data_IF_165003888091
#
_entry.id   IF_165003888091
#
_cell.length_a   1.000
_cell.length_b   1.000
_cell.length_c   1.000
_cell.angle_alpha   90.00
_cell.angle_beta   90.00
_cell.angle_gamma   90.00
#
_symmetry.space_group_name_H-M   'P 1'
#
loop_
_entity.id
_entity.type
_entity.pdbx_description
1 polymer ?
#
# COMPACT_ATOMS: atom_id res chain seq x y z
N UNK A 1 55.72 -9.27 -15.37
CA UNK A 1 54.48 -10.83 -15.39
C UNK A 1 53.22 -10.34 -14.61
N UNK A 2 52.31 -10.10 -15.46
CA UNK A 2 50.74 -10.21 -14.70
C UNK A 2 50.39 -10.37 -13.64
N UNK A 3 49.46 -10.12 -12.71
CA UNK A 3 47.99 -9.77 -13.60
C UNK A 3 47.34 -8.67 -12.42
N UNK A 4 46.88 -7.78 -13.04
CA UNK A 4 45.85 -6.42 -12.16
C UNK A 4 44.33 -7.62 -12.59
N UNK A 5 43.88 -7.57 -11.11
CA UNK A 5 42.42 -8.10 -11.29
C UNK A 5 41.72 -7.14 -10.35
N UNK A 6 41.60 -5.99 -11.32
CA UNK A 6 40.41 -5.32 -10.53
C UNK A 6 39.03 -5.67 -10.94
N UNK A 7 38.42 -5.92 -10.32
CA UNK A 7 36.87 -6.52 -10.28
C UNK A 7 35.91 -5.55 -9.94
N UNK A 8 35.80 -5.00 -11.17
CA UNK A 8 34.66 -3.88 -11.30
C UNK A 8 33.71 -4.82 -11.36
N UNK A 9 32.49 -4.83 -9.64
CA UNK A 9 31.21 -5.03 -9.89
C UNK A 9 30.32 -4.28 -10.48
N UNK A 10 29.92 -4.61 -12.00
CA UNK A 10 29.30 -4.26 -12.98
C UNK A 10 27.97 -3.69 -12.01
N UNK A 11 27.61 -2.73 -11.80
CA UNK A 11 26.05 -2.45 -11.57
C UNK A 11 25.14 -3.23 -12.22
N UNK A 12 24.55 -4.49 -10.98
CA UNK A 12 23.41 -4.62 -11.15
C UNK A 12 22.11 -4.14 -11.45
N UNK A 13 21.99 -2.84 -12.38
CA UNK A 13 20.97 -1.98 -12.15
C UNK A 13 19.76 -2.66 -13.09
N UNK A 14 19.25 -3.50 -11.81
CA UNK A 14 18.19 -4.37 -11.79
C UNK A 14 16.74 -3.95 -12.56
N UNK A 15 16.56 -4.41 -14.37
CA UNK A 15 15.43 -3.98 -15.29
C UNK A 15 14.33 -4.85 -13.92
N UNK A 16 14.64 -5.47 -12.52
CA UNK A 16 13.74 -6.62 -12.19
C UNK A 16 12.41 -5.00 -11.65
N UNK A 17 12.79 -4.09 -11.28
CA UNK A 17 11.78 -3.45 -10.65
C UNK A 17 10.92 -3.12 -11.36
N UNK A 18 10.57 -2.65 -12.68
CA UNK A 18 9.04 -2.72 -12.89
C UNK A 18 8.77 -4.49 -12.88
N UNK A 19 9.36 -5.01 -13.32
CA UNK A 19 8.41 -6.58 -13.25
C UNK A 19 7.96 -6.68 -11.86
N UNK A 20 8.85 -6.85 -11.00
CA UNK A 20 8.48 -6.89 -9.69
C UNK A 20 7.24 -5.92 -9.03
N UNK A 21 7.16 -4.88 -9.34
CA UNK A 21 5.79 -4.01 -9.42
C UNK A 21 4.56 -4.23 -9.88
N UNK A 22 4.96 -4.69 -11.34
CA UNK A 22 3.19 -5.40 -12.44
C UNK A 22 3.32 -6.17 -11.35
N UNK A 23 4.22 -7.40 -10.80
CA UNK A 23 3.45 -9.06 -10.43
C UNK A 23 2.87 -8.42 -9.10
N UNK A 24 3.69 -7.33 -8.03
CA UNK A 24 2.85 -7.06 -6.89
C UNK A 24 1.59 -6.64 -6.91
N UNK A 25 1.33 -5.81 -8.04
CA UNK A 25 0.12 -4.48 -8.24
C UNK A 25 -1.47 -6.01 -8.66
N UNK A 26 -0.24 -7.02 -9.52
CA UNK A 26 -1.42 -8.00 -9.94
C UNK A 26 -2.01 -8.96 -8.66
N UNK A 27 -1.22 -9.35 -7.62
CA UNK A 27 -0.94 -9.82 -6.59
C UNK A 27 -2.04 -9.27 -5.67
N UNK A 28 -1.73 -8.51 -5.94
CA UNK A 28 -2.74 -7.48 -4.66
C UNK A 28 -4.17 -7.03 -5.02
N UNK A 29 -4.10 -7.21 -6.38
CA UNK A 29 -5.46 -7.29 -7.19
C UNK A 29 -6.28 -8.66 -7.27
N UNK A 30 -5.31 -9.80 -6.95
CA UNK A 30 -5.95 -11.15 -6.46
C UNK A 30 -6.54 -11.05 -5.36
N UNK A 31 -5.78 -10.68 -4.38
CA UNK A 31 -5.81 -10.40 -2.53
C UNK A 31 -6.82 -10.12 -2.28
N UNK A 32 -7.23 -8.56 -2.83
CA UNK A 32 -8.20 -7.62 -2.59
C UNK A 32 -9.66 -8.36 -3.39
N UNK A 33 -9.78 -9.57 -3.57
CA UNK A 33 -10.99 -10.32 -3.97
C UNK A 33 -10.91 -11.31 -2.97
N UNK A 34 -10.16 -11.75 -1.84
CA UNK A 34 -9.80 -13.03 -1.09
C UNK A 34 -10.34 -12.58 0.49
N UNK A 35 -9.29 -11.60 0.83
CA UNK A 35 -8.97 -10.95 1.74
C UNK A 35 -9.72 -9.56 2.16
N UNK A 36 -10.93 -9.53 2.82
CA UNK A 36 -11.66 -8.02 2.93
C UNK A 36 -10.60 -6.71 3.54
N UNK A 37 -9.44 -7.13 4.12
CA UNK A 37 -8.78 -5.74 4.62
C UNK A 37 -8.09 -5.38 3.40
N UNK A 38 -7.60 -6.27 2.39
CA UNK A 38 -7.57 -5.88 1.09
C UNK A 38 -8.56 -4.94 0.28
N UNK A 39 -9.25 -5.41 0.41
CA UNK A 39 -10.77 -5.19 -0.60
C UNK A 39 -10.73 -3.44 0.29
N UNK A 40 -10.70 -3.49 1.96
CA UNK A 40 -10.93 -2.35 2.27
C UNK A 40 -10.01 -0.97 2.25
N UNK A 41 -8.77 -1.72 2.20
CA UNK A 41 -7.80 -0.68 1.42
C UNK A 41 -8.26 0.03 0.73
N UNK A 42 -8.94 -0.96 -0.36
CA UNK A 42 -8.67 -0.54 -2.17
C UNK A 42 -9.27 0.60 -2.33
N UNK A 43 -10.70 0.05 -2.04
CA UNK A 43 -12.13 0.85 -1.53
C UNK A 43 -11.49 2.27 -0.95
N UNK A 44 -11.11 2.43 -0.28
CA UNK A 44 -10.71 3.70 0.87
C UNK A 44 -9.56 4.46 -0.12
N UNK A 45 -7.89 3.81 -0.69
CA UNK A 45 -7.71 4.46 -1.61
C UNK A 45 -8.13 5.23 -2.59
N UNK A 46 -9.17 4.48 -3.45
CA UNK A 46 -9.89 4.78 -4.52
C UNK A 46 -10.81 6.10 -4.26
N UNK A 47 -11.65 5.76 -3.10
CA UNK A 47 -12.17 7.14 -2.92
C UNK A 47 -11.29 8.17 -2.58
N UNK A 48 -10.40 8.22 -1.60
CA UNK A 48 -9.53 9.25 -1.80
C UNK A 48 -9.13 9.99 -2.94
N UNK A 49 -8.51 9.12 -3.97
CA UNK A 49 -7.80 9.69 -5.13
C UNK A 49 -9.34 10.32 -5.89
N UNK A 50 -10.31 9.71 -6.15
CA UNK A 50 -11.38 10.53 -6.62
C UNK A 50 -11.93 11.78 -5.56
N UNK A 51 -11.88 11.87 -4.64
CA UNK A 51 -12.31 12.92 -4.02
C UNK A 51 -10.73 13.99 -4.27
N UNK A 52 -9.94 14.14 -4.82
CA UNK A 52 -8.46 14.70 -4.84
C UNK A 52 -8.75 15.49 -5.94
N UNK A 53 -9.85 15.46 -7.41
CA UNK A 53 -10.60 16.00 -8.68
C UNK A 53 -11.84 16.49 -7.67
N UNK A 54 -12.54 16.53 -6.35
CA UNK A 54 -13.33 17.25 -5.64
C UNK A 54 -12.33 18.43 -4.49
N UNK A 55 -13.12 19.77 -5.00
CA UNK A 55 -12.88 20.35 -4.61
C UNK A 55 -12.41 20.73 -2.80
N UNK A 56 -12.99 20.17 -2.36
CA UNK A 56 -13.00 19.59 -0.85
C UNK A 56 -12.16 17.94 -0.78
N UNK A 57 -10.95 18.02 -0.43
CA UNK A 57 -10.52 16.56 -0.66
C UNK A 57 -10.93 15.78 0.91
N UNK A 58 -11.14 14.45 1.07
CA UNK A 58 -11.19 13.50 1.77
C UNK A 58 -10.04 13.61 3.04
N UNK A 59 -9.65 14.38 3.91
CA UNK A 59 -8.24 14.14 4.55
C UNK A 59 -8.50 14.10 5.82
N UNK A 60 -9.60 13.32 6.38
CA UNK A 60 -10.11 12.93 7.66
C UNK A 60 -9.12 11.83 7.79
N UNK A 61 -8.68 11.00 9.14
CA UNK A 61 -8.43 9.69 9.27
C UNK A 61 -9.71 8.78 9.24
N UNK A 62 -9.54 7.67 8.30
CA UNK A 62 -10.67 6.75 8.52
C UNK A 62 -10.13 6.26 9.21
N UNK A 63 -11.15 5.53 10.35
CA UNK A 63 -11.28 3.98 10.85
C UNK A 63 -12.37 3.23 10.56
N UNK A 64 -12.20 2.29 9.85
CA UNK A 64 -12.89 1.03 9.25
C UNK A 64 -12.64 -0.29 9.16
N UNK A 65 -13.93 -0.95 9.43
CA UNK A 65 -13.94 -2.82 9.59
C UNK A 65 -13.67 -3.21 8.69
N UNK A 66 -12.98 -4.10 8.52
CA UNK A 66 -13.18 -5.76 7.19
C UNK A 66 -13.72 -6.66 8.04
N UNK A 67 -14.59 -6.94 7.38
CA UNK A 67 -15.82 -7.87 7.67
C UNK A 67 -14.62 -9.54 7.70
N UNK A 68 -14.57 -9.58 8.57
CA UNK A 68 -13.60 -10.73 8.91
C UNK A 68 -14.15 -11.53 10.05
N UNK A 69 -15.70 -11.50 10.85
CA UNK A 69 -16.16 -12.25 11.88
C UNK A 69 -15.99 -13.86 11.62
N UNK A 70 -16.72 -13.92 10.41
CA UNK A 70 -16.53 -15.36 10.24
C UNK A 70 -15.48 -16.35 9.71
N UNK A 71 -14.02 -15.48 9.44
CA UNK A 71 -12.88 -15.73 9.03
C UNK A 71 -12.04 -14.84 9.05
N UNK A 72 -11.32 -15.06 10.51
CA UNK A 72 -10.57 -14.26 11.08
C UNK A 72 -8.96 -14.51 10.75
N UNK A 73 -8.28 -13.65 10.52
CA UNK A 73 -7.07 -13.50 9.69
C UNK A 73 -5.60 -13.48 10.98
N UNK A 74 -4.62 -13.73 10.32
CA UNK A 74 -3.68 -13.51 10.93
C UNK A 74 -2.94 -12.47 10.77
N UNK A 75 -2.00 -11.71 11.76
CA UNK A 75 -1.03 -10.86 11.44
C UNK A 75 -0.38 -11.02 10.68
N UNK A 76 0.27 -12.11 9.72
CA UNK A 76 1.11 -12.17 8.55
C UNK A 76 0.34 -12.54 7.42
N UNK A 77 -0.41 -12.29 7.56
CA UNK A 77 -1.81 -12.40 5.90
C UNK A 77 -1.71 -10.90 6.12
N UNK A 78 -2.00 -9.98 7.10
CA UNK A 78 -2.47 -8.83 7.02
C UNK A 78 -0.60 -8.00 6.78
N UNK A 79 -0.04 -8.51 7.45
CA UNK A 79 1.05 -7.79 6.79
C UNK A 79 1.70 -7.92 5.59
N UNK A 80 1.32 -9.29 4.83
CA UNK A 80 1.66 -9.21 3.20
C UNK A 80 0.28 -8.27 2.59
N UNK A 81 -0.56 -7.99 3.20
CA UNK A 81 -2.08 -6.82 2.47
C UNK A 81 -0.95 -5.28 2.62
N UNK A 82 -0.43 -5.44 3.66
CA UNK A 82 0.36 -4.21 3.60
C UNK A 82 1.42 -3.53 2.69
N UNK A 83 2.41 -4.67 2.58
CA UNK A 83 3.23 -5.09 1.48
C UNK A 83 3.14 -4.61 0.07
N UNK A 84 1.86 -5.34 -0.37
CA UNK A 84 1.37 -5.30 -1.75
C UNK A 84 0.74 -4.51 -1.69
N UNK A 85 0.15 -4.05 -1.00
CA UNK A 85 -0.88 -2.65 -1.33
C UNK A 85 0.01 -1.19 -1.33
N UNK A 86 1.32 -1.08 -0.73
CA UNK A 86 2.53 -0.28 -1.18
C UNK A 86 3.19 -0.17 -2.56
N UNK A 87 2.78 -1.63 -3.45
CA UNK A 87 3.59 -1.83 -4.88
C UNK A 87 2.31 -0.96 -5.73
N UNK A 88 1.00 -1.23 -5.01
CA UNK A 88 -0.45 -1.21 -5.74
C UNK A 88 0.02 0.14 -5.67
N UNK A 89 -0.52 1.01 -4.36
CA UNK A 89 -0.20 2.74 -4.67
C UNK A 89 1.20 3.39 -5.06
N UNK A 90 1.83 2.67 -5.25
CA UNK A 90 3.38 3.07 -5.84
C UNK A 90 2.70 3.22 -7.26
N UNK A 91 2.37 1.70 -7.88
CA UNK A 91 1.76 1.90 -9.41
C UNK A 91 1.17 2.72 -9.54
N UNK A 92 0.17 3.29 -8.65
CA UNK A 92 -1.61 3.84 -9.49
C UNK A 92 -1.03 5.33 -9.39
N UNK A 93 -0.17 5.68 -8.39
CA UNK A 93 0.82 7.35 -8.48
C UNK A 93 1.82 7.36 -9.51
N UNK A 94 2.48 6.65 -10.31
CA UNK A 94 3.62 6.56 -11.13
C UNK A 94 1.98 6.60 -12.40
N UNK A 95 1.14 5.88 -12.81
CA UNK A 95 0.41 5.93 -13.51
C UNK A 95 -0.33 7.35 -13.95
N UNK A 96 0.10 8.05 -12.70
CA UNK A 96 -0.83 9.23 -12.63
C UNK A 96 -0.13 10.68 -12.85
N UNK A 97 1.32 10.71 -13.17
CA UNK A 97 2.66 11.15 -12.60
C UNK A 97 2.40 11.94 -11.64
N UNK A 98 1.97 11.28 -10.31
CA UNK A 98 1.79 11.66 -8.71
C UNK A 98 3.09 11.67 -8.37
N UNK A 99 3.27 12.07 -7.24
CA UNK A 99 4.52 11.89 -6.23
C UNK A 99 3.75 11.51 -4.87
N UNK A 100 4.53 10.90 -4.16
CA UNK A 100 3.48 10.70 -2.47
C UNK A 100 5.07 9.73 -1.88
N UNK A 101 4.80 9.97 -0.08
CA UNK A 101 5.13 8.94 0.60
C UNK A 101 4.54 8.31 0.98
N UNK A 102 4.51 7.04 1.51
CA UNK A 102 3.80 6.10 2.05
C UNK A 102 4.12 4.81 2.86
N UNK A 103 3.12 4.49 3.65
CA UNK A 103 3.86 3.81 5.80
C UNK A 103 2.69 3.13 5.24
N UNK A 104 2.89 1.63 5.89
CA UNK A 104 1.75 0.88 6.79
C UNK A 104 2.41 0.24 8.34
N UNK A 105 1.50 0.40 9.00
CA UNK A 105 1.84 -0.65 10.19
C UNK A 105 0.94 -1.46 10.31
N UNK A 106 1.48 -2.53 10.86
CA UNK A 106 0.08 -3.70 11.48
C UNK A 106 0.46 -3.93 13.13
N UNK A 107 -0.52 -3.69 13.75
CA UNK A 107 -0.93 -3.30 15.13
C UNK A 107 -1.74 -5.10 15.30
N UNK A 108 -1.04 -6.40 15.79
CA UNK A 108 -1.84 -6.84 16.38
C UNK A 108 -2.07 -7.36 17.96
N UNK A 109 -3.59 -7.43 17.98
CA UNK A 109 -3.90 -8.22 19.59
C UNK A 109 -4.37 -9.45 19.44
N UNK A 110 -4.60 -10.13 20.80
CA UNK A 110 -5.27 -11.68 20.55
C UNK A 110 -6.36 -12.15 19.57
N UNK A 111 -7.55 -11.02 19.74
CA UNK A 111 -8.78 -11.65 19.22
C UNK A 111 -8.47 -10.55 18.02
N UNK A 112 -8.17 -9.62 17.87
CA UNK A 112 -8.04 -8.04 16.80
C UNK A 112 -7.22 -7.75 16.28
N UNK A 113 -7.20 -7.51 15.53
CA UNK A 113 -5.82 -6.19 15.01
C UNK A 113 -5.89 -4.85 13.68
N UNK A 114 -5.02 -4.24 13.83
CA UNK A 114 -5.91 -3.36 12.51
C UNK A 114 -3.86 -2.79 12.17
N UNK A 115 -4.54 -2.68 10.19
CA UNK A 115 -3.67 -1.97 9.81
C UNK A 115 -3.32 -0.70 9.68
N UNK A 116 -2.96 -0.01 10.06
CA UNK A 116 -2.99 1.49 9.96
C UNK A 116 -1.93 2.24 8.42
N UNK A 117 -2.37 2.67 7.27
CA UNK A 117 -1.58 3.02 6.07
C UNK A 117 -1.80 4.38 5.89
N UNK A 118 -0.88 5.26 5.66
CA UNK A 118 -0.44 6.63 5.53
C UNK A 118 -0.41 6.81 3.87
N UNK A 119 -0.48 8.04 3.43
CA UNK A 119 0.44 8.54 1.97
C UNK A 119 0.35 9.84 2.43
N UNK A 120 1.12 10.57 2.12
CA UNK A 120 1.35 12.10 1.47
C UNK A 120 1.24 12.01 0.22
N UNK A 121 0.41 12.45 -0.55
CA UNK A 121 0.47 12.63 -2.08
C UNK A 121 0.72 14.15 -2.33
N UNK A 122 1.50 13.92 -3.76
CA UNK A 122 1.39 15.57 -4.46
C UNK A 122 1.01 15.08 -5.96
N UNK A 123 -0.60 15.46 -5.83
CA UNK A 123 -1.19 15.18 -7.04
C UNK A 123 -1.02 16.37 -8.14
N UNK A 124 -0.18 16.48 -8.77
CA UNK A 124 0.05 17.16 -10.31
C UNK A 124 -1.51 17.82 -11.07
N UNK A 125 -1.80 18.42 -11.16
CA UNK A 125 -2.57 18.95 -12.11
C UNK A 125 -2.46 19.35 -13.53
N UNK A 126 -3.13 19.20 -14.41
CA UNK A 126 -2.84 19.72 -15.92
C UNK A 126 -2.25 21.54 -16.02
N UNK A 127 -2.59 22.23 -14.85
CA UNK A 127 -2.28 23.63 -14.81
C UNK A 127 -1.24 23.86 -14.12
N UNK A 128 0.03 22.99 -13.86
CA UNK A 128 0.78 23.23 -12.93
C UNK A 128 0.93 23.31 -11.81
N UNK A 129 -0.31 23.18 -11.38
CA UNK A 129 -0.42 23.24 -9.63
C UNK A 129 -0.45 21.97 -9.21
N UNK A 130 0.39 21.96 -8.23
CA UNK A 130 0.53 20.55 -7.13
C UNK A 130 -0.53 21.03 -6.05
N UNK A 131 -0.95 19.82 -5.70
CA UNK A 131 -2.00 19.77 -5.04
C UNK A 131 -1.87 18.90 -3.95
N UNK A 132 -1.09 18.77 -2.55
CA UNK A 132 -0.83 18.41 -1.66
C UNK A 132 -1.71 17.58 -0.51
N UNK A 133 -1.88 16.50 -0.36
CA UNK A 133 -3.31 15.74 0.59
C UNK A 133 -2.71 14.64 1.15
N UNK A 134 -2.79 14.38 2.80
CA UNK A 134 -2.54 13.73 3.44
C UNK A 134 -3.62 12.76 2.77
N UNK A 135 -3.73 10.88 3.42
CA UNK A 135 -4.48 10.30 3.78
C UNK A 135 -4.18 9.53 4.85
N UNK A 136 -5.06 9.01 5.57
CA UNK A 136 -4.59 8.30 6.67
C UNK A 136 -5.93 7.15 6.91
N UNK A 137 -6.00 5.66 6.84
CA UNK A 137 -6.60 4.66 7.39
C UNK A 137 -6.49 3.71 8.05
N UNK A 138 -7.26 3.38 8.54
CA UNK A 138 -6.94 2.60 9.80
C UNK A 138 -8.11 1.19 9.68
N UNK A 139 -7.76 0.09 9.04
CA UNK A 139 -8.50 -1.06 8.36
C UNK A 139 -8.36 -2.32 10.19
N UNK A 140 -9.43 -2.01 10.49
CA UNK A 140 -9.87 -3.33 11.40
C UNK A 140 -10.22 -4.69 11.05
N UNK A 141 -9.96 -5.76 11.99
CA UNK A 141 -10.04 -7.07 11.47
C UNK A 141 -9.76 -7.65 12.70
N UNK A 142 -10.34 -9.25 13.12
CA UNK A 142 -10.61 -10.50 14.04
C UNK A 142 -9.69 -10.86 13.71
N UNK A 143 -8.59 -11.32 14.57
CA UNK A 143 -7.76 -12.30 14.63
C UNK A 143 -7.73 -13.67 15.17
N UNK A 144 -7.35 -14.87 14.64
CA UNK A 144 -6.88 -16.02 14.84
C UNK A 144 -6.04 -16.33 16.01
N UNK A 145 -5.15 -15.12 16.28
CA UNK A 145 -3.92 -15.26 16.76
C UNK A 145 -3.92 -15.92 18.76
N UNK A 146 -4.14 -16.92 18.88
CA UNK A 146 -3.70 -17.43 20.46
C UNK A 146 -2.49 -16.67 21.09
N UNK A 147 -2.78 -15.88 22.15
CA UNK A 147 -1.91 -15.99 22.78
C UNK A 147 -1.36 -17.35 23.19
N UNK A 148 -0.34 -17.70 23.14
CA UNK A 148 0.73 -18.96 24.16
C UNK A 148 0.59 -18.60 25.17
#
# INVERSE_FOLDING_TARGET
>A
MGCTNTKEKKDANSCGGKEQLAAGVEEFGKLAKENPVAAKLKEEWSAFVCSLSLPTPLEAPREVWANTVDNPLTHRTVDKVGKLFLLYVKNDLTLREWGGNFDYTVVGLENQGFLKATASVDASSSTGRSKEAMWEVKVHYHSTAKTS
#
